data_IF_687516504012
#
_entry.id   IF_687516504012
#
_cell.length_a   1.000
_cell.length_b   1.000
_cell.length_c   1.000
_cell.angle_alpha   90.00
_cell.angle_beta   90.00
_cell.angle_gamma   90.00
#
_symmetry.space_group_name_H-M   'P 1'
#
loop_
_entity.id
_entity.type
_entity.pdbx_description
1 polymer ?
#
# COMPACT_ATOMS: atom_id res chain seq x y z
N UNK A 1 14.88 25.42 -0.43
CA UNK A 1 13.48 24.76 -1.27
C UNK A 1 14.05 23.00 -0.98
N UNK A 2 12.70 22.22 -0.16
CA UNK A 2 12.84 20.65 -0.23
C UNK A 2 12.71 20.37 -1.88
N UNK A 3 13.65 19.04 -1.92
CA UNK A 3 13.62 18.91 -3.21
C UNK A 3 12.62 17.91 -3.42
N UNK A 4 11.55 16.89 -4.14
CA UNK A 4 10.37 16.39 -4.48
C UNK A 4 11.21 15.03 -3.43
N UNK A 5 12.23 14.76 -3.68
CA UNK A 5 11.97 13.46 -2.99
C UNK A 5 11.93 13.20 -1.15
N UNK A 6 12.87 14.58 -0.90
CA UNK A 6 12.72 15.33 0.34
C UNK A 6 11.10 15.61 0.98
N UNK A 7 10.18 16.38 0.28
CA UNK A 7 8.94 16.37 0.35
C UNK A 7 8.22 15.05 0.81
N UNK A 8 8.54 14.20 -0.03
CA UNK A 8 7.88 12.81 -0.28
C UNK A 8 8.33 11.78 1.39
N UNK A 9 9.77 11.88 1.67
CA UNK A 9 9.90 11.47 2.84
C UNK A 9 8.93 11.73 3.79
N UNK A 10 9.52 13.35 4.15
CA UNK A 10 7.89 14.14 5.32
C UNK A 10 7.04 13.38 4.60
N UNK A 11 6.18 13.43 3.65
CA UNK A 11 5.08 12.78 3.55
C UNK A 11 4.52 11.55 4.08
N UNK A 12 5.69 10.67 3.62
CA UNK A 12 5.92 9.54 3.67
C UNK A 12 5.56 8.70 5.14
N UNK A 13 6.85 9.83 6.11
CA UNK A 13 6.77 9.87 7.58
C UNK A 13 5.79 10.05 8.22
N UNK A 14 4.92 10.67 7.79
CA UNK A 14 3.29 11.32 7.90
C UNK A 14 2.53 10.20 8.14
N UNK A 15 2.58 9.89 7.03
CA UNK A 15 1.61 8.71 6.42
C UNK A 15 1.81 7.85 7.08
N UNK A 16 3.05 7.11 7.91
CA UNK A 16 3.46 5.90 8.15
C UNK A 16 2.73 6.15 10.19
N UNK A 17 3.11 7.54 10.44
CA UNK A 17 2.54 7.63 11.94
C UNK A 17 1.17 7.94 11.80
N UNK A 18 0.43 8.34 10.73
CA UNK A 18 -0.77 8.31 10.81
C UNK A 18 -1.45 7.07 10.86
N UNK A 19 -1.18 5.97 10.21
CA UNK A 19 -1.48 4.35 9.70
C UNK A 19 -1.23 3.59 11.19
N UNK A 20 -0.34 3.99 12.22
CA UNK A 20 0.54 3.49 12.99
C UNK A 20 -1.25 3.92 14.16
N UNK A 21 -1.15 5.17 14.45
CA UNK A 21 -2.07 5.91 15.32
C UNK A 21 -3.89 5.51 14.93
N UNK A 22 -3.60 5.65 13.76
CA UNK A 22 -5.62 5.03 13.10
C UNK A 22 -5.76 4.81 12.33
N UNK A 23 -5.06 4.72 10.99
CA UNK A 23 -5.09 3.85 9.70
C UNK A 23 -5.42 2.49 10.21
N UNK A 24 -4.76 1.71 11.08
CA UNK A 24 -4.62 0.63 11.63
C UNK A 24 -6.05 0.00 12.83
N UNK A 25 -6.58 0.88 12.87
CA UNK A 25 -8.04 0.79 13.66
C UNK A 25 -9.10 0.72 12.83
N UNK A 26 -8.94 1.33 12.10
CA UNK A 26 -10.29 1.51 10.84
C UNK A 26 -10.20 0.28 10.43
N UNK A 27 -11.36 -0.64 10.59
CA UNK A 27 -11.21 -2.09 9.88
C UNK A 27 -11.50 -1.92 8.62
N UNK A 28 -12.97 -0.94 8.15
CA UNK A 28 -12.80 -0.96 6.97
C UNK A 28 -11.74 -0.69 5.98
N UNK A 29 -11.06 0.21 6.33
CA UNK A 29 -10.17 0.70 5.21
C UNK A 29 -8.79 -0.73 5.42
N UNK A 30 -8.33 -1.32 6.45
CA UNK A 30 -7.89 -2.32 6.55
C UNK A 30 -8.44 -3.97 5.77
N UNK A 31 -10.05 -3.80 6.08
CA UNK A 31 -10.61 -4.25 5.04
C UNK A 31 -10.35 -4.36 3.18
N UNK A 32 -10.31 -2.76 2.85
CA UNK A 32 -10.09 -2.42 1.72
C UNK A 32 -8.84 -2.74 1.00
N UNK A 33 -8.18 -2.46 1.94
CA UNK A 33 -6.57 -2.34 1.99
C UNK A 33 -5.95 -3.84 1.62
N UNK A 34 -6.63 -5.11 2.30
CA UNK A 34 -6.45 -6.29 1.86
C UNK A 34 -6.73 -6.83 1.49
N UNK A 35 -8.21 -6.51 0.52
CA UNK A 35 -8.22 -6.81 -0.40
C UNK A 35 -7.61 -6.51 -1.81
N UNK A 36 -7.30 -5.02 -2.03
CA UNK A 36 -6.94 -4.91 -3.29
C UNK A 36 -5.61 -5.53 -3.62
N UNK A 37 -4.41 -5.37 -1.73
CA UNK A 37 -3.48 -5.90 -2.11
C UNK A 37 -3.39 -7.50 -2.33
N UNK A 38 -4.36 -8.24 -1.90
CA UNK A 38 -4.61 -9.52 -2.07
C UNK A 38 -4.86 -10.00 -3.70
N UNK A 39 -6.08 -9.15 -4.23
CA UNK A 39 -6.46 -9.52 -5.98
C UNK A 39 -5.10 -9.09 -6.80
N UNK A 40 -4.02 -7.76 -6.12
CA UNK A 40 -2.98 -7.74 -6.81
C UNK A 40 -2.04 -9.04 -6.64
N UNK A 41 -1.73 -9.53 -5.56
CA UNK A 41 -0.42 -10.66 -5.41
C UNK A 41 -1.28 -11.68 -5.95
N UNK A 42 -2.46 -12.03 -6.24
CA UNK A 42 -2.76 -13.41 -6.86
C UNK A 42 -2.53 -13.33 -7.81
N UNK A 43 -2.73 -11.68 -8.82
CA UNK A 43 -2.16 -11.40 -10.37
C UNK A 43 -1.00 -12.06 -10.66
N UNK A 44 -0.09 -12.28 -9.63
CA UNK A 44 1.73 -12.36 -9.84
C UNK A 44 1.58 -13.72 -9.59
N UNK A 45 0.73 -14.35 -8.51
CA UNK A 45 0.34 -15.76 -8.34
C UNK A 45 1.45 -15.70 -6.86
N UNK A 46 1.48 -14.67 -6.11
CA UNK A 46 1.59 -14.81 -4.88
C UNK A 46 1.23 -14.52 -3.87
N UNK A 47 1.32 -15.22 -2.14
CA UNK A 47 0.78 -15.07 -1.60
C UNK A 47 0.39 -13.53 -0.89
N UNK A 48 1.36 -12.56 -0.53
CA UNK A 48 1.42 -11.52 0.00
C UNK A 48 1.93 -10.66 -1.03
N UNK A 49 1.50 -9.40 -0.64
CA UNK A 49 1.90 -7.64 -1.34
C UNK A 49 3.26 -7.96 -1.77
N UNK A 50 3.94 -7.86 -0.32
CA UNK A 50 5.69 -7.48 -0.21
C UNK A 50 6.19 -8.77 -1.13
N UNK A 51 6.02 -10.21 -1.61
CA UNK A 51 5.91 -11.00 -2.58
C UNK A 51 5.83 -10.39 -4.22
N UNK A 52 4.76 -9.94 -3.97
CA UNK A 52 4.20 -9.74 -5.37
C UNK A 52 4.78 -8.38 -5.76
N UNK A 53 5.44 -7.25 -4.83
CA UNK A 53 6.30 -6.08 -5.21
C UNK A 53 8.13 -6.60 -5.21
N UNK A 54 8.40 -7.46 -4.54
CA UNK A 54 10.18 -8.19 -4.98
C UNK A 54 9.94 -8.76 -6.47
N UNK A 55 8.65 -9.39 -6.60
CA UNK A 55 8.61 -9.99 -7.95
C UNK A 55 8.84 -9.34 -9.43
N UNK A 56 7.98 -7.52 -8.89
CA UNK A 56 6.72 -7.16 -9.95
C UNK A 56 8.51 -6.50 -10.91
N UNK A 57 8.50 -6.37 -12.51
CA UNK A 57 9.71 -5.93 -13.06
C UNK A 57 9.16 -4.10 -12.85
N UNK A 58 10.42 -3.44 -12.85
CA UNK A 58 9.91 -1.97 -13.13
C UNK A 58 9.21 -1.72 -13.76
N UNK A 59 9.00 -1.88 -14.74
CA UNK A 59 8.26 -1.25 -16.26
C UNK A 59 6.45 -1.66 -15.55
N UNK A 60 6.19 -2.90 -15.34
CA UNK A 60 5.20 -3.25 -14.47
C UNK A 60 4.58 -2.47 -13.22
N UNK A 61 5.72 -2.04 -12.46
CA UNK A 61 5.55 -1.31 -11.10
C UNK A 61 5.63 0.55 -11.64
N UNK A 62 5.51 0.67 -12.48
CA UNK A 62 5.66 1.84 -12.78
C UNK A 62 4.21 1.82 -13.68
N UNK A 63 3.57 1.04 -14.45
CA UNK A 63 2.28 1.15 -14.84
C UNK A 63 1.21 1.04 -13.86
N UNK A 64 1.70 -0.08 -12.76
CA UNK A 64 0.93 -0.20 -11.42
C UNK A 64 0.68 0.97 -10.18
N UNK A 65 1.42 1.85 -10.53
CA UNK A 65 1.80 3.21 -9.53
C UNK A 65 0.72 4.58 -10.79
N UNK A 66 0.67 4.50 -12.32
CA UNK A 66 0.43 5.54 -12.66
C UNK A 66 -1.60 5.22 -12.35
N UNK A 67 -1.97 3.88 -12.73
CA UNK A 67 -3.12 3.40 -12.48
C UNK A 67 -3.87 3.74 -10.31
N UNK A 68 -3.00 3.41 -9.95
CA UNK A 68 -2.87 3.55 -8.61
C UNK A 68 -3.64 5.07 -7.94
N UNK A 69 -2.42 6.07 -8.93
CA UNK A 69 -2.34 7.38 -9.11
C UNK A 69 -3.86 8.16 -9.10
N UNK A 70 -4.19 7.37 -10.37
CA UNK A 70 -5.48 7.59 -10.98
C UNK A 70 -6.44 7.29 -10.22
N UNK A 71 -6.38 6.03 -9.67
CA UNK A 71 -7.69 5.48 -9.02
C UNK A 71 -7.91 6.35 -7.82
N UNK A 72 -6.89 6.64 -6.74
CA UNK A 72 -6.40 7.52 -5.51
C UNK A 72 -7.01 8.93 -6.14
N UNK A 73 -6.77 9.27 -6.95
CA UNK A 73 -7.15 11.09 -7.58
C UNK A 73 -8.70 10.87 -7.29
N UNK A 74 -9.84 9.56 -7.76
CA UNK A 74 -10.87 9.49 -8.71
C UNK A 74 -11.80 8.93 -6.93
N UNK A 75 -11.18 8.51 -6.56
CA UNK A 75 -11.65 7.95 -4.80
C UNK A 75 -11.95 9.63 -3.91
N UNK A 76 -10.87 10.35 -4.21
CA UNK A 76 -10.74 11.34 -3.30
C UNK A 76 -11.50 12.41 -3.59
N UNK A 77 -12.12 12.68 -4.88
CA UNK A 77 -12.34 13.55 -5.52
C UNK A 77 -14.46 13.26 -5.56
N UNK A 78 -14.44 11.37 -5.47
CA UNK A 78 -15.51 11.03 -5.29
C UNK A 78 -16.05 11.12 -3.79
N UNK A 79 -15.19 12.02 -2.83
CA UNK A 79 -15.25 11.35 -1.37
C UNK A 79 -15.22 10.16 -0.71
N UNK A 80 -14.63 9.48 -1.15
CA UNK A 80 -14.67 7.73 -0.90
C UNK A 80 -13.13 7.77 -0.08
N UNK A 81 -12.51 8.28 0.88
CA UNK A 81 -11.67 8.65 1.71
C UNK A 81 -10.81 7.46 1.85
N UNK A 82 -11.45 6.39 2.66
CA UNK A 82 -10.82 5.22 2.90
C UNK A 82 -10.50 4.35 1.92
N UNK A 83 -11.22 4.12 0.48
CA UNK A 83 -10.85 3.49 -0.39
C UNK A 83 -9.39 4.50 -0.98
N UNK A 84 -9.33 5.84 -1.18
CA UNK A 84 -8.63 6.71 -1.32
C UNK A 84 -6.91 6.34 -0.38
N UNK A 85 -7.32 6.39 0.79
CA UNK A 85 -6.36 5.65 1.72
C UNK A 85 -5.66 4.62 1.44
N UNK A 86 -6.41 3.87 1.26
CA UNK A 86 -5.93 2.14 1.15
C UNK A 86 -5.14 2.19 -0.42
N UNK A 87 -5.58 2.83 -1.35
CA UNK A 87 -4.86 2.72 -2.88
C UNK A 87 -3.49 3.90 -2.50
N UNK A 88 -3.56 5.07 -1.97
CA UNK A 88 -2.49 5.99 -1.63
C UNK A 88 -1.47 4.72 -0.40
N UNK A 89 -1.85 4.28 0.06
CA UNK A 89 -0.78 3.19 1.12
C UNK A 89 0.00 2.14 -0.09
N UNK A 90 -0.81 1.68 -1.05
CA UNK A 90 -0.24 0.59 -1.98
C UNK A 90 0.55 1.35 -2.77
N UNK A 91 0.63 2.74 -3.30
CA UNK A 91 1.67 3.25 -4.02
C UNK A 91 2.16 4.11 -3.39
N UNK A 92 2.00 4.35 -2.07
CA UNK A 92 3.78 4.55 -0.79
C UNK A 92 4.46 3.43 -1.16
N UNK A 93 3.77 2.27 -0.80
CA UNK A 93 4.56 0.89 -0.76
C UNK A 93 5.70 0.80 -2.12
N UNK A 94 5.04 1.18 -3.53
CA UNK A 94 5.72 1.10 -4.76
C UNK A 94 6.93 2.45 -4.65
N UNK A 95 6.61 3.37 -4.15
CA UNK A 95 7.16 4.67 -4.72
C UNK A 95 8.59 4.26 -3.57
N UNK A 96 8.45 3.77 -2.40
CA UNK A 96 9.43 4.11 -1.40
C UNK A 96 10.58 2.44 -1.53
N UNK A 97 10.02 1.67 -2.29
CA UNK A 97 11.05 0.32 -2.56
C UNK A 97 11.68 0.82 -3.98
N UNK A 98 11.95 1.73 -4.50
CA UNK A 98 12.83 2.43 -5.62
C UNK A 98 13.88 3.74 -4.46
N UNK A 99 13.52 3.66 -3.75
CA UNK A 99 14.50 4.55 -2.64
C UNK A 99 15.17 3.99 -1.53
N UNK A 100 15.64 3.12 -1.86
CA UNK A 100 16.15 2.08 -1.11
C UNK A 100 18.28 1.98 -0.69
N UNK A 101 18.10 3.03 -1.34
CA UNK A 101 19.86 4.12 -1.27
C UNK A 101 19.57 4.68 0.14
N UNK A 102 18.47 5.19 1.18
CA UNK A 102 18.29 5.76 2.07
C UNK A 102 17.81 4.57 3.28
N UNK A 103 18.59 4.30 4.38
CA UNK A 103 18.69 3.25 5.20
C UNK A 103 16.82 3.76 5.45
N UNK A 104 16.27 4.88 6.46
CA UNK A 104 15.15 5.14 6.64
C UNK A 104 14.32 4.45 6.18
N UNK A 105 14.53 5.05 4.58
CA UNK A 105 12.86 4.51 3.29
C UNK A 105 13.10 3.06 3.53
N UNK A 106 13.56 2.33 3.57
CA UNK A 106 13.92 0.88 3.85
C UNK A 106 13.29 0.17 5.17
N UNK A 107 13.62 0.86 6.47
CA UNK A 107 12.92 0.58 7.47
C UNK A 107 11.21 0.89 7.31
N UNK A 108 11.16 2.01 6.87
CA UNK A 108 9.92 2.52 6.92
C UNK A 108 9.20 1.87 5.30
N UNK A 109 9.95 1.16 4.40
CA UNK A 109 8.83 0.02 3.53
C UNK A 109 8.35 -1.31 4.11
N UNK A 110 9.67 -1.55 4.87
CA UNK A 110 9.51 -2.74 5.69
C UNK A 110 7.72 -2.88 6.77
N UNK A 111 8.02 -1.57 7.22
CA UNK A 111 6.83 -1.33 8.26
C UNK A 111 5.66 -1.39 7.44
N UNK A 112 5.53 -0.66 6.43
CA UNK A 112 4.30 -0.62 5.66
C UNK A 112 3.97 -2.07 4.78
N UNK A 113 4.86 -2.33 4.67
CA UNK A 113 4.60 -3.89 3.85
C UNK A 113 4.15 -4.82 4.84
N UNK A 114 4.66 -4.59 5.68
CA UNK A 114 4.31 -5.81 7.24
C UNK A 114 2.80 -5.59 7.98
N UNK A 115 2.24 -4.32 7.10
CA UNK A 115 1.01 -3.56 7.61
C UNK A 115 -0.19 -4.01 6.78
N UNK A 116 0.72 -3.79 5.12
CA UNK A 116 -0.22 -4.13 3.76
C UNK A 116 -0.61 -6.00 4.13
N UNK A 117 0.47 -6.71 4.37
CA UNK A 117 0.42 -8.13 4.40
C UNK A 117 -0.43 -8.84 5.46
N UNK A 118 -0.09 -7.83 6.75
CA UNK A 118 -1.08 -8.20 7.10
C UNK A 118 -2.84 -7.59 7.07
N UNK A 119 -2.92 -6.77 6.56
CA UNK A 119 -4.59 -6.62 5.65
C UNK A 119 -4.74 -7.83 5.15
N UNK A 120 -3.95 -8.44 3.95
CA UNK A 120 -4.17 -9.32 3.01
C UNK A 120 -4.75 -10.73 3.91
N UNK A 121 -3.74 -11.18 4.99
CA UNK A 121 -3.81 -12.08 5.94
C UNK A 121 -5.17 -12.30 6.60
N UNK A 122 -5.68 -10.88 7.22
CA UNK A 122 -6.71 -11.13 7.51
C UNK A 122 -8.05 -10.85 6.35
N UNK A 123 -8.11 -10.19 5.60
CA UNK A 123 -8.98 -10.22 4.21
C UNK A 123 -9.30 -11.88 3.49
N UNK A 124 -8.27 -12.37 3.53
CA UNK A 124 -8.05 -13.40 3.37
C UNK A 124 -9.00 -15.25 4.17
N UNK A 125 -8.26 -14.98 5.38
CA UNK A 125 -9.44 -15.70 6.40
C UNK A 125 -10.27 -15.38 6.25
N UNK A 126 -11.02 -13.79 6.44
CA UNK A 126 -12.33 -13.54 6.66
C UNK A 126 -13.33 -14.45 5.47
N UNK A 127 -12.61 -13.99 4.04
CA UNK A 127 -13.04 -14.38 2.71
C UNK A 127 -13.46 -16.26 2.81
N UNK A 128 -11.98 -16.93 3.16
CA UNK A 128 -12.76 -18.24 3.54
C UNK A 128 -13.71 -18.57 4.39
N UNK A 129 -13.58 -17.93 6.39
CA UNK A 129 -14.55 -17.99 6.59
C UNK A 129 -16.59 -18.46 6.19
N UNK A 130 -16.09 -17.13 4.83
CA UNK A 130 -17.84 -17.04 4.52
C UNK A 130 -18.13 -17.78 3.47
N UNK A 131 -16.96 -18.66 3.38
CA UNK A 131 -17.15 -19.37 1.73
C UNK A 131 -17.55 -21.16 2.45
N UNK A 132 -17.20 -21.11 3.78
CA UNK A 132 -17.52 -22.69 4.48
C UNK A 132 -18.82 -22.22 5.31
#
# INVERSE_FOLDING_TARGET
MTTAQEDFKIRFAKTLQHIEQEGSKDQETMWLLGSLAADLADTTGQTSWSAAKATMAPQASQALLKTIVAEGNEHQAGGRLKAAYAIQALGASLIVSTQRSDPHMVTGEQLLDALIDRAVAVYRTSKAATVN
#
